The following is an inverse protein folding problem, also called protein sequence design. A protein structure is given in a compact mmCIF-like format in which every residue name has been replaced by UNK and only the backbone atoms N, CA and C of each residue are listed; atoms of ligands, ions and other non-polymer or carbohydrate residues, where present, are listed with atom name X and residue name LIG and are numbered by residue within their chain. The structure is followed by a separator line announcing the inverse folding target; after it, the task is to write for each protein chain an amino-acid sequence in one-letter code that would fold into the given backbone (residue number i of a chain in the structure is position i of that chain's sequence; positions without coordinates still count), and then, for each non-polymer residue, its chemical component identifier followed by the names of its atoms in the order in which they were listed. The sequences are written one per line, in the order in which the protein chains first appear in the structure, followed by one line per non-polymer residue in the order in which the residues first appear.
data_IF_888722280065
#
_entry.id   IF_888722280065
#
_cell.length_a   1.000
_cell.length_b   1.000
_cell.length_c   1.000
_cell.angle_alpha   90.00
_cell.angle_beta   90.00
_cell.angle_gamma   90.00
#
_symmetry.space_group_name_H-M   'P 1'
#
loop_
_entity.id
_entity.type
_entity.pdbx_description
1 polymer ?
#
# COMPACT_ATOMS: atom_id res chain seq x y z
N UNK A 1 31.06 30.38 2.96
CA UNK A 1 30.08 30.07 2.95
C UNK A 1 29.72 28.63 1.74
N UNK A 2 29.87 27.50 2.83
CA UNK A 2 29.45 26.47 2.50
C UNK A 2 27.81 26.13 2.00
N UNK A 3 27.80 25.94 0.94
CA UNK A 3 26.56 25.54 0.04
C UNK A 3 26.16 24.31 0.03
N UNK A 4 25.19 24.20 1.68
CA UNK A 4 24.72 22.50 1.88
C UNK A 4 24.11 22.46 1.17
N UNK A 5 23.85 22.16 0.25
CA UNK A 5 22.90 21.19 -1.24
C UNK A 5 22.05 20.00 -0.46
N UNK A 6 21.51 19.80 0.44
CA UNK A 6 20.98 19.10 0.91
C UNK A 6 20.45 18.39 -0.38
N UNK A 7 21.26 16.97 -0.74
CA UNK A 7 20.57 16.23 -1.86
C UNK A 7 19.15 15.69 -0.82
N UNK A 8 18.41 16.40 -1.18
CA UNK A 8 16.67 15.71 -0.91
C UNK A 8 17.34 14.85 -1.90
N UNK A 9 16.75 13.35 -1.34
CA UNK A 9 16.71 12.51 -2.15
C UNK A 9 14.96 12.49 -2.72
N UNK A 10 14.53 12.83 -3.60
CA UNK A 10 13.37 12.61 -4.15
C UNK A 10 13.04 11.44 -4.08
N UNK A 11 12.12 11.14 -3.06
CA UNK A 11 11.27 9.53 -3.13
C UNK A 11 10.63 9.77 -4.39
N UNK A 12 11.12 8.97 -5.33
CA UNK A 12 10.32 9.02 -6.42
C UNK A 12 9.25 8.02 -6.27
N UNK A 13 8.45 7.91 -5.43
CA UNK A 13 7.31 7.08 -5.18
C UNK A 13 5.95 7.54 -5.26
N UNK A 14 5.13 6.87 -6.10
CA UNK A 14 4.22 7.44 -5.62
C UNK A 14 3.36 6.65 -4.28
N UNK A 15 2.48 6.96 -3.53
CA UNK A 15 2.24 6.77 -2.72
C UNK A 15 0.67 6.68 -2.43
N UNK A 16 -0.13 5.21 -1.63
CA UNK A 16 -1.00 4.82 -1.55
C UNK A 16 -2.30 5.45 -1.02
N UNK A 17 -3.13 6.27 -1.27
CA UNK A 17 -4.49 7.06 -0.64
C UNK A 17 -5.09 5.63 -0.43
N UNK A 18 -5.68 6.39 0.65
CA UNK A 18 -6.90 5.42 1.51
C UNK A 18 -8.45 4.91 0.23
N UNK A 19 -8.71 5.47 -0.84
CA UNK A 19 -9.46 5.45 -1.86
C UNK A 19 -9.18 3.76 -2.69
N UNK A 20 -7.41 3.68 -2.33
CA UNK A 20 -6.87 2.66 -3.25
C UNK A 20 -6.28 3.25 -4.66
N UNK A 21 -6.53 4.20 -4.43
CA UNK A 21 -5.42 5.33 -5.85
C UNK A 21 -4.00 5.58 -5.45
N UNK A 22 -3.12 5.99 -6.58
CA UNK A 22 -1.63 6.47 -5.80
C UNK A 22 -1.38 7.80 -6.35
N UNK A 23 -0.67 8.66 -5.55
CA UNK A 23 -0.55 10.14 -5.55
C UNK A 23 1.14 10.45 -5.46
N UNK A 24 1.53 11.69 -5.71
CA UNK A 24 2.48 11.94 -5.10
C UNK A 24 2.54 12.90 -3.94
N UNK A 25 1.72 13.12 -3.00
CA UNK A 25 1.60 13.41 -1.88
C UNK A 25 1.32 12.69 -0.82
N UNK A 26 2.58 12.49 0.22
CA UNK A 26 2.76 11.61 1.25
C UNK A 26 1.36 12.00 2.20
N UNK A 27 0.94 13.22 2.39
CA UNK A 27 0.07 13.60 3.36
C UNK A 27 -1.69 13.02 3.27
N UNK A 28 -1.80 12.88 2.26
CA UNK A 28 -3.13 11.80 2.20
C UNK A 28 -2.85 10.40 2.14
N UNK A 29 -1.57 9.58 2.20
CA UNK A 29 -1.17 8.71 2.55
C UNK A 29 -2.10 7.81 4.23
N UNK A 30 -2.99 7.14 4.25
CA UNK A 30 -3.14 6.30 5.92
C UNK A 30 -2.15 5.79 6.53
N UNK A 31 -1.87 6.14 7.70
CA UNK A 31 -1.32 5.15 8.38
C UNK A 31 -1.39 3.84 8.74
N UNK A 32 -0.30 3.01 7.77
CA UNK A 32 -0.55 1.33 7.77
C UNK A 32 -0.11 0.85 9.05
N UNK A 33 -0.68 -0.33 9.50
CA UNK A 33 0.02 -1.32 10.21
C UNK A 33 0.02 -2.53 9.77
N UNK A 34 0.69 -3.54 10.58
CA UNK A 34 0.66 -5.07 10.04
C UNK A 34 0.91 -5.41 11.38
N UNK A 35 0.01 -6.01 11.77
CA UNK A 35 -0.37 -6.81 13.72
C UNK A 35 -0.68 -8.11 13.67
N UNK A 36 -0.24 -9.15 13.93
CA UNK A 36 -0.46 -10.37 13.61
C UNK A 36 -0.93 -11.09 12.52
N UNK A 37 -0.43 -10.14 11.88
CA UNK A 37 -0.49 -10.97 9.58
C UNK A 37 -1.53 -9.97 9.28
N UNK A 38 -2.01 -9.23 9.92
CA UNK A 38 -3.74 -8.01 9.27
C UNK A 38 -2.85 -6.40 9.04
N UNK A 39 -2.64 -6.35 7.47
CA UNK A 39 -2.60 -5.18 7.33
C UNK A 39 -3.95 -4.08 7.46
N UNK A 40 -3.79 -2.84 8.12
CA UNK A 40 -4.96 -1.73 8.56
C UNK A 40 -3.88 -0.39 8.06
N UNK A 41 -5.47 0.01 7.49
CA UNK A 41 -4.85 1.44 7.63
C UNK A 41 -6.05 2.25 8.43
N UNK A 42 -5.34 3.22 9.26
CA UNK A 42 -5.99 3.95 10.18
C UNK A 42 -6.54 5.79 9.28
N UNK A 43 -7.99 5.63 9.27
CA UNK A 43 -7.89 6.97 8.32
C UNK A 43 -9.01 7.90 9.18
N UNK A 44 -8.75 9.01 9.15
CA UNK A 44 -9.66 10.04 10.74
C UNK A 44 -9.96 9.01 11.91
N UNK A 45 -8.79 8.85 12.55
CA UNK A 45 -8.78 8.12 13.64
C UNK A 45 -9.91 6.76 13.44
N UNK A 46 -10.61 6.60 12.35
CA UNK A 46 -11.19 4.84 11.88
C UNK A 46 -10.01 3.50 11.76
N UNK A 47 -9.96 2.80 12.00
CA UNK A 47 -9.79 1.41 11.38
C UNK A 47 -9.91 0.75 10.45
N UNK A 48 -9.36 0.66 8.98
CA UNK A 48 -9.76 -0.04 8.33
C UNK A 48 -8.92 -1.30 7.89
N UNK A 49 -9.44 -2.30 7.04
CA UNK A 49 -9.05 -3.31 7.16
C UNK A 49 -8.54 -4.01 5.62
N UNK A 50 -7.50 -4.37 5.13
CA UNK A 50 -7.24 -5.01 3.64
C UNK A 50 -7.53 -6.67 3.88
N UNK A 51 -8.34 -6.36 2.92
CA UNK A 51 -9.02 -8.38 3.15
C UNK A 51 -9.89 -8.92 1.99
N UNK A 52 -9.98 -9.48 1.33
CA UNK A 52 -10.59 -10.52 0.19
C UNK A 52 -11.60 -11.40 0.41
N UNK A 53 -12.09 -12.35 -0.28
CA UNK A 53 -13.18 -13.69 0.22
C UNK A 53 -12.31 -14.65 -1.19
N UNK A 54 -12.50 -15.63 -0.51
CA UNK A 54 -12.83 -17.49 -0.58
C UNK A 54 -13.07 -16.55 -3.00
N UNK A 55 -12.51 -17.51 -3.66
CA UNK A 55 -12.99 -17.40 -4.95
C UNK A 55 -13.06 -15.93 -6.05
N UNK A 56 -12.64 -15.04 -5.28
CA UNK A 56 -12.61 -13.60 -6.08
C UNK A 56 -10.85 -13.50 -6.83
N UNK A 57 -11.41 -12.92 -8.46
CA UNK A 57 -10.38 -13.44 -8.91
C UNK A 57 -9.08 -12.11 -8.86
N UNK A 58 -9.62 -11.13 -8.60
CA UNK A 58 -9.04 -9.76 -8.51
C UNK A 58 -9.86 -8.96 -7.58
N UNK A 59 -9.48 -7.66 -6.68
CA UNK A 59 -10.08 -6.80 -6.29
C UNK A 59 -9.44 -5.35 -6.30
N UNK A 60 -9.87 -4.27 -6.09
CA UNK A 60 -9.39 -2.94 -6.13
C UNK A 60 -8.54 -3.25 -4.27
N UNK A 61 -7.38 -2.53 -4.22
CA UNK A 61 -6.71 -2.32 -3.13
C UNK A 61 -6.61 -1.73 -2.24
N UNK A 62 -7.99 -1.94 -1.50
CA UNK A 62 -8.61 -0.67 -0.43
C UNK A 62 -9.29 -1.15 0.43
N UNK A 63 -8.78 -0.35 1.79
CA UNK A 63 -9.55 -1.52 2.92
C UNK A 63 -10.83 -1.13 3.44
N UNK A 64 -11.78 -1.99 3.83
CA UNK A 64 -12.82 -1.93 4.32
C UNK A 64 -13.19 -1.82 5.75
N UNK A 65 -14.19 -1.45 6.27
CA UNK A 65 -14.92 -1.31 7.47
C UNK A 65 -15.49 -2.90 7.62
N UNK A 66 -15.83 -3.72 7.10
CA UNK A 66 -16.77 -4.58 6.73
C UNK A 66 -15.28 -5.48 5.48
N UNK A 67 -14.92 -5.88 6.09
CA UNK A 67 -13.82 -7.28 5.91
C UNK A 67 -14.51 -8.41 5.56
N UNK A 68 -13.70 -9.25 4.21
CA UNK A 68 -13.68 -10.38 3.75
C UNK A 68 -13.18 -11.35 5.04
N UNK A 69 -13.19 -12.89 4.24
CA UNK A 69 -12.88 -13.49 5.19
C UNK A 69 -11.63 -14.02 5.55
N UNK A 70 -10.53 -13.46 4.10
CA UNK A 70 -9.61 -13.31 3.86
C UNK A 70 -8.67 -12.32 4.55
N UNK A 71 -8.07 -12.24 5.63
CA UNK A 71 -7.78 -10.54 6.62
C UNK A 71 -6.48 -11.06 6.61
N UNK A 72 -5.97 -12.03 6.90
CA UNK A 72 -4.28 -12.40 7.10
C UNK A 72 -3.93 -13.20 5.37
N UNK A 73 -2.45 -13.46 5.27
CA UNK A 73 -1.41 -13.36 6.14
C UNK A 73 -0.48 -12.09 5.44
N UNK A 74 -0.93 -10.99 5.57
CA UNK A 74 0.26 -10.13 5.42
C UNK A 74 1.94 -9.99 5.88
N UNK A 75 2.62 -9.94 5.16
CA UNK A 75 4.02 -9.30 5.69
C UNK A 75 4.88 -8.35 5.17
N UNK A 76 5.44 -7.47 5.55
CA UNK A 76 6.81 -6.68 5.15
C UNK A 76 7.98 -7.53 5.02
N UNK A 77 9.07 -7.20 4.48
CA UNK A 77 10.34 -7.85 4.38
C UNK A 77 11.16 -6.53 4.97
N UNK A 78 12.46 -6.50 5.64
CA UNK A 78 13.00 -5.35 6.18
C UNK A 78 13.19 -4.17 5.44
N UNK A 79 13.26 -4.30 4.06
CA UNK A 79 13.01 -3.15 3.18
C UNK A 79 11.63 -2.90 3.21
N UNK A 80 10.55 -2.90 3.88
CA UNK A 80 9.65 -2.68 3.57
C UNK A 80 8.35 -3.26 2.73
N UNK A 81 8.54 -3.88 1.45
CA UNK A 81 8.09 -5.01 0.86
C UNK A 81 6.69 -5.43 1.21
N UNK A 82 5.68 -5.35 0.42
CA UNK A 82 4.69 -6.25 0.83
C UNK A 82 4.38 -7.53 0.58
N UNK A 83 4.15 -8.40 1.17
CA UNK A 83 3.71 -9.84 1.12
C UNK A 83 2.15 -9.82 1.40
N UNK A 84 1.32 -10.75 0.65
CA UNK A 84 -0.07 -10.81 1.27
C UNK A 84 -0.10 -12.73 0.68
N UNK A 85 0.13 -13.43 1.71
CA UNK A 85 0.19 -14.77 1.59
C UNK A 85 -1.25 -15.50 2.17
N UNK A 86 -1.41 -16.22 1.29
CA UNK A 86 -2.70 -17.18 1.52
C UNK A 86 -2.99 -18.45 0.44
N UNK A 87 -3.07 -19.93 1.20
CA UNK A 87 -3.09 -20.64 0.18
C UNK A 87 -4.28 -20.86 -0.86
N UNK A 88 -5.62 -19.99 -0.78
CA UNK A 88 -6.28 -20.05 -1.79
C UNK A 88 -5.86 -18.96 -3.24
N UNK A 89 -4.74 -17.94 -2.93
CA UNK A 89 -4.22 -17.82 -4.06
C UNK A 89 -3.63 -18.44 -5.12
N UNK A 90 -3.14 -18.00 -6.26
CA UNK A 90 -2.67 -18.23 -7.12
C UNK A 90 -0.83 -18.78 -6.66
N UNK A 91 -0.33 -19.68 -6.92
CA UNK A 91 0.68 -19.85 -6.24
C UNK A 91 1.11 -19.36 -4.63
N UNK A 92 -0.09 -19.24 -3.96
CA UNK A 92 0.17 -19.19 -2.41
C UNK A 92 0.51 -17.64 -1.64
N UNK A 93 0.17 -16.66 -3.16
CA UNK A 93 0.38 -15.34 -2.77
C UNK A 93 -0.61 -14.03 -3.83
N UNK A 94 -0.88 -13.25 -3.37
CA UNK A 94 -1.48 -11.99 -3.90
C UNK A 94 -0.17 -11.29 -4.76
N UNK A 95 -0.54 -11.08 -6.26
CA UNK A 95 -0.18 -10.29 -6.64
C UNK A 95 -0.74 -8.48 -6.80
N UNK A 96 0.31 -7.82 -7.28
CA UNK A 96 -0.10 -6.50 -7.11
C UNK A 96 -0.08 -5.96 -8.62
N UNK A 97 -0.96 -5.12 -8.70
CA UNK A 97 -0.83 -4.27 -10.69
C UNK A 97 -1.37 -3.03 -9.92
N UNK A 98 -1.23 -2.22 -11.14
CA UNK A 98 -1.55 -0.98 -11.45
C UNK A 98 -2.06 -0.26 -12.63
N UNK A 99 -3.39 -0.07 -13.05
CA UNK A 99 -3.60 0.79 -13.90
C UNK A 99 -3.28 2.11 -14.16
N UNK A 100 -3.38 2.66 -15.42
CA UNK A 100 -2.31 4.31 -15.78
C UNK A 100 -3.48 5.16 -15.19
N UNK A 101 -4.68 4.79 -14.75
CA UNK A 101 -5.54 5.78 -13.75
C UNK A 101 -4.81 5.94 -12.48
N UNK A 102 -3.82 5.46 -12.00
CA UNK A 102 -3.53 4.75 -10.93
C UNK A 102 -4.08 4.43 -9.65
N UNK A 103 -4.99 3.47 -10.29
CA UNK A 103 -6.03 2.09 -9.27
C UNK A 103 -5.30 1.32 -9.19
N UNK A 104 -4.40 0.50 -7.96
CA UNK A 104 -4.39 -0.61 -7.44
C UNK A 104 -5.21 -1.69 -7.11
N UNK A 105 -4.73 -3.00 -7.95
CA UNK A 105 -5.33 -3.72 -7.82
C UNK A 105 -4.53 -5.43 -7.02
N UNK A 106 -5.12 -5.89 -5.88
CA UNK A 106 -4.86 -7.02 -5.50
C UNK A 106 -4.92 -8.33 -6.46
N UNK A 107 -4.30 -9.51 -6.75
CA UNK A 107 -4.74 -10.30 -8.00
C UNK A 107 -4.48 -11.52 -7.25
N UNK A 108 -5.50 -12.31 -7.24
CA UNK A 108 -5.38 -13.80 -5.88
C UNK A 108 -5.23 -14.81 -7.26
N UNK A 109 -5.88 -14.66 -8.64
CA UNK A 109 -6.33 -16.15 -9.39
C UNK A 109 -4.82 -15.61 -10.73
N UNK A 110 -4.52 -17.13 -11.24
CA UNK A 110 -3.68 -16.92 -12.31
C UNK A 110 -4.57 -16.48 -13.87
N UNK A 111 -3.71 -15.46 -13.88
CA UNK A 111 -3.83 -14.80 -15.46
C UNK A 111 -5.52 -13.88 -15.27
N UNK A 112 -5.36 -13.17 -14.69
CA UNK A 112 -6.55 -12.77 -13.95
C UNK A 112 -6.51 -11.05 -13.31
N UNK A 113 -5.60 -10.91 -14.22
CA UNK A 113 -5.59 -9.62 -13.73
C UNK A 113 -6.15 -8.43 -14.79
N UNK A 114 -6.59 -7.17 -14.67
CA UNK A 114 -7.33 -6.23 -15.02
C UNK A 114 -6.74 -5.96 -16.24
N UNK A 115 -7.45 -5.65 -17.77
CA UNK A 115 -6.58 -5.52 -18.69
C UNK A 115 -5.63 -3.94 -18.79
N UNK A 116 -4.76 -4.06 -19.02
CA UNK A 116 -3.55 -3.28 -19.14
C UNK A 116 -3.40 -2.90 -17.56
N UNK A 117 -3.40 -3.92 -16.74
CA UNK A 117 -3.05 -3.63 -15.43
C UNK A 117 -1.11 -4.16 -15.77
N UNK A 118 -0.19 -3.74 -14.97
CA UNK A 118 1.13 -3.20 -14.94
C UNK A 118 1.76 -3.62 -13.36
N UNK A 119 2.41 -4.76 -13.63
CA UNK A 119 2.69 -5.40 -12.32
C UNK A 119 3.75 -4.42 -11.40
N UNK A 120 3.27 -4.51 -10.56
CA UNK A 120 4.10 -3.71 -9.60
C UNK A 120 4.58 -4.37 -8.18
N UNK A 121 5.26 -3.47 -7.32
CA UNK A 121 5.50 -3.77 -5.82
C UNK A 121 5.35 -2.96 -5.17
N UNK A 122 4.44 -3.66 -4.14
CA UNK A 122 4.21 -2.69 -3.11
C UNK A 122 4.98 -2.47 -2.19
N UNK A 123 5.71 -1.54 -1.30
CA UNK A 123 6.40 -0.69 -0.37
C UNK A 123 5.41 0.09 0.59
N UNK A 124 5.49 -0.56 2.05
CA UNK A 124 5.43 -0.21 3.25
C UNK A 124 6.82 0.77 3.54
N UNK A 125 6.50 1.96 3.52
CA UNK A 125 7.58 3.19 4.47
C UNK A 125 7.21 3.71 5.32
N UNK A 126 8.41 4.00 6.23
CA UNK A 126 8.14 5.34 7.22
C UNK A 126 7.60 6.22 7.28
N UNK A 127 6.44 6.38 7.82
CA UNK A 127 5.79 7.70 8.47
C UNK A 127 6.84 9.51 7.87
N UNK A 128 7.75 8.83 9.08
CA UNK A 128 8.99 9.74 9.29
C UNK A 128 9.74 9.88 8.09
N UNK A 129 9.50 9.17 6.78
CA UNK A 129 10.39 9.21 5.35
C UNK A 129 9.34 11.24 4.67
N UNK A 130 8.54 10.63 5.09
CA UNK A 130 7.61 11.65 4.45
C UNK A 130 7.68 13.08 4.31
N UNK A 131 8.47 13.82 3.33
CA UNK A 131 9.28 14.59 3.71
C UNK A 131 8.56 16.17 3.57
N UNK A 132 7.06 16.17 3.43
CA UNK A 132 6.07 16.50 3.95
C UNK A 132 5.46 17.09 5.51
N UNK A 133 5.74 15.77 6.17
CA UNK A 133 5.82 15.75 7.68
C UNK A 133 7.13 16.55 8.14
N UNK A 134 8.45 16.42 7.70
CA UNK A 134 9.55 16.92 8.09
C UNK A 134 9.33 18.49 7.79
N UNK A 135 8.87 19.06 7.06
CA UNK A 135 8.35 20.85 6.65
C UNK A 135 7.42 21.13 7.54
N UNK A 136 6.43 20.28 8.51
CA UNK A 136 6.09 20.81 9.51
C UNK A 136 6.22 21.63 10.79
N UNK A 137 7.78 20.73 10.89
CA UNK A 137 8.30 21.12 12.33
C UNK A 137 9.62 22.19 12.23
N UNK A 138 9.33 23.01 11.14
CA UNK A 138 10.13 24.49 11.49
C UNK A 138 10.00 25.62 12.15
N UNK A 139 10.45 25.96 13.04
CA UNK A 139 10.68 26.64 14.37
C UNK A 139 10.44 28.16 14.08
N UNK A 140 8.93 28.47 14.69
CA UNK A 140 8.64 30.01 14.17
C UNK A 140 9.88 30.96 15.10
#
# INVERSE_FOLDING_TARGET
MSDTRLHQKRQSGFYMNANGTVTNDCSSAPIYAIRNGVLTATINNVVYYYSTSPGIAYSQFVPSLTPGSITTSFSATSNGQLSWFNSQFYNGQAQFCSLSNGTVYAVYQQDAAPSGCLYIQLSLFSVSSCAALAMSSGPR
#
